data_IF_585875224605
#
_entry.id   IF_585875224605
#
_cell.length_a   1.000
_cell.length_b   1.000
_cell.length_c   1.000
_cell.angle_alpha   90.00
_cell.angle_beta   90.00
_cell.angle_gamma   90.00
#
_symmetry.space_group_name_H-M   'P 1'
#
loop_
_entity.id
_entity.type
_entity.pdbx_description
1 polymer ?
#
# COMPACT_ATOMS: atom_id res chain seq x y z
N UNK A 1 9.97 -11.68 34.10
CA UNK A 1 9.31 -10.09 33.51
C UNK A 1 8.11 -10.98 33.27
N UNK A 2 6.60 -10.42 33.30
CA UNK A 2 5.31 -10.73 32.69
C UNK A 2 5.37 -11.26 31.58
N UNK A 3 4.10 -11.97 30.94
CA UNK A 3 4.08 -12.36 29.68
C UNK A 3 3.44 -10.82 29.16
N UNK A 4 2.62 -9.95 29.52
CA UNK A 4 2.77 -9.02 29.15
C UNK A 4 3.39 -7.75 28.71
N UNK A 5 4.38 -7.72 29.42
CA UNK A 5 5.45 -7.08 29.54
C UNK A 5 6.46 -7.65 28.47
N UNK A 6 6.63 -8.84 27.46
CA UNK A 6 7.53 -9.19 26.51
C UNK A 6 6.48 -9.29 25.33
N UNK A 7 5.33 -9.60 25.65
CA UNK A 7 4.22 -9.07 24.47
C UNK A 7 4.25 -7.62 24.18
N UNK A 8 4.28 -6.91 25.49
CA UNK A 8 4.43 -5.03 24.36
C UNK A 8 5.59 -4.82 24.26
N UNK A 9 7.01 -5.42 24.28
CA UNK A 9 8.01 -5.26 24.08
C UNK A 9 8.44 -5.84 22.63
N UNK A 10 7.51 -6.82 22.37
CA UNK A 10 7.16 -7.31 20.73
C UNK A 10 7.02 -6.34 20.06
N UNK A 11 5.36 -6.64 20.41
CA UNK A 11 4.40 -5.16 19.73
C UNK A 11 5.40 -3.81 19.38
N UNK A 12 6.21 -3.30 19.79
CA UNK A 12 7.03 -1.80 20.08
C UNK A 12 8.20 -2.16 19.23
N UNK A 13 8.75 -3.69 19.25
CA UNK A 13 10.08 -3.94 17.97
C UNK A 13 9.07 -3.81 16.95
N UNK A 14 7.65 -4.84 16.74
CA UNK A 14 7.25 -5.02 15.19
C UNK A 14 6.75 -3.59 14.46
N UNK A 15 6.23 -2.34 15.54
CA UNK A 15 6.18 -1.21 15.04
C UNK A 15 7.44 -0.49 14.74
N UNK A 16 8.21 -0.66 14.85
CA UNK A 16 9.53 -0.11 14.79
C UNK A 16 9.38 -0.72 12.90
N UNK A 17 9.64 -2.00 12.97
CA UNK A 17 10.03 -2.98 11.55
C UNK A 17 9.23 -2.28 10.69
N UNK A 18 7.94 -2.76 11.54
CA UNK A 18 6.85 -1.70 9.90
C UNK A 18 7.48 -0.83 9.41
N UNK A 19 7.47 0.60 10.13
CA UNK A 19 7.72 1.17 10.42
C UNK A 19 8.69 2.03 9.21
N UNK A 20 9.62 1.23 9.57
CA UNK A 20 11.38 1.35 8.45
C UNK A 20 11.31 0.66 7.33
N UNK A 21 9.70 -0.40 7.43
CA UNK A 21 9.94 -0.59 5.99
C UNK A 21 8.84 0.13 5.03
N UNK A 22 8.07 0.37 5.23
CA UNK A 22 7.25 1.30 4.59
C UNK A 22 8.37 2.75 4.19
N UNK A 23 9.17 3.38 4.89
CA UNK A 23 9.93 4.25 4.61
C UNK A 23 11.07 3.52 3.97
N UNK A 24 11.48 2.57 4.10
CA UNK A 24 12.64 1.81 3.11
C UNK A 24 11.84 2.29 1.49
N UNK A 25 10.75 1.50 1.94
CA UNK A 25 10.00 1.48 0.06
C UNK A 25 10.02 2.41 -0.25
N UNK A 26 9.39 3.33 0.20
CA UNK A 26 8.76 4.91 -0.16
C UNK A 26 9.88 5.78 -0.97
N UNK A 27 11.26 5.69 0.02
CA UNK A 27 12.49 6.29 0.18
C UNK A 27 12.81 5.85 -1.68
N UNK A 28 12.75 4.22 -1.81
CA UNK A 28 13.12 3.41 -3.21
C UNK A 28 12.24 4.70 -4.15
N UNK A 29 10.82 4.38 -3.70
CA UNK A 29 9.99 4.91 -5.17
C UNK A 29 10.14 6.40 -5.03
N UNK A 30 11.05 7.26 -4.30
CA UNK A 30 11.09 8.71 -4.48
C UNK A 30 12.32 8.48 -5.20
N UNK A 31 13.43 7.73 -5.31
CA UNK A 31 14.37 7.47 -5.71
C UNK A 31 14.57 7.78 -7.29
N UNK A 32 13.39 6.06 -7.51
CA UNK A 32 13.09 6.23 -8.73
C UNK A 32 12.37 7.07 -9.82
N UNK A 33 11.34 8.23 -8.57
CA UNK A 33 10.76 9.09 -9.30
C UNK A 33 11.58 10.06 -9.91
N UNK A 34 12.48 10.10 -9.25
CA UNK A 34 13.76 11.36 -9.57
C UNK A 34 14.33 10.98 -10.56
N UNK A 35 15.12 9.86 -11.02
CA UNK A 35 15.91 9.10 -12.10
C UNK A 35 15.06 9.39 -12.87
N UNK A 36 13.70 8.91 -13.23
CA UNK A 36 13.18 8.41 -14.16
C UNK A 36 11.98 9.43 -14.65
N UNK A 37 11.74 10.67 -14.29
CA UNK A 37 11.25 11.57 -14.38
C UNK A 37 9.85 11.59 -14.14
N UNK A 38 9.94 10.95 -13.19
CA UNK A 38 8.04 10.27 -12.57
C UNK A 38 7.36 9.10 -13.52
N UNK A 39 8.12 8.24 -14.12
CA UNK A 39 7.90 7.22 -14.42
C UNK A 39 7.95 6.00 -13.75
N UNK A 40 7.35 5.47 -12.98
CA UNK A 40 7.33 4.41 -11.73
C UNK A 40 6.51 2.67 -12.46
N UNK A 41 7.17 1.97 -12.83
CA UNK A 41 6.49 0.88 -12.94
C UNK A 41 5.51 0.16 -12.07
N UNK A 42 4.50 0.61 -11.70
CA UNK A 42 3.46 0.61 -10.45
C UNK A 42 3.29 -0.56 -10.00
N UNK A 43 2.99 -2.01 -11.47
CA UNK A 43 3.16 -2.95 -11.59
C UNK A 43 4.33 -3.61 -10.87
N UNK A 44 5.46 -3.73 -11.36
CA UNK A 44 6.89 -3.98 -10.49
C UNK A 44 6.78 -3.75 -9.40
N UNK A 45 6.33 -2.61 -8.91
CA UNK A 45 6.13 -2.10 -7.35
C UNK A 45 5.63 -3.12 -6.48
N UNK A 46 3.93 -3.35 -7.13
CA UNK A 46 2.95 -4.49 -6.55
C UNK A 46 3.29 -5.40 -6.31
N UNK A 47 4.43 -5.98 -7.41
CA UNK A 47 4.59 -7.37 -7.66
C UNK A 47 5.69 -7.72 -6.15
N UNK A 48 6.81 -6.64 -5.98
CA UNK A 48 7.79 -6.40 -5.11
C UNK A 48 7.44 -6.54 -3.79
N UNK A 49 5.88 -5.78 -3.86
CA UNK A 49 5.92 -5.12 -2.20
C UNK A 49 4.97 -5.25 -2.00
N UNK A 50 3.77 -5.86 -2.34
CA UNK A 50 2.59 -6.11 -2.10
C UNK A 50 2.03 -7.25 -1.69
N UNK A 51 1.14 -7.90 -1.48
CA UNK A 51 0.77 -9.52 -1.25
C UNK A 51 0.06 -10.27 -2.21
N UNK A 52 0.10 -11.31 -2.17
CA UNK A 52 -0.22 -11.92 -3.08
C UNK A 52 -1.68 -11.69 -3.65
N UNK A 53 -2.78 -11.84 -2.12
CA UNK A 53 -3.83 -11.40 -2.50
C UNK A 53 -4.21 -9.96 -3.29
N UNK A 54 -3.26 -9.12 -2.85
CA UNK A 54 -3.32 -7.93 -3.73
C UNK A 54 -2.72 -7.70 -5.46
N UNK A 55 -1.70 -8.76 -5.56
CA UNK A 55 -1.84 -8.79 -6.50
C UNK A 55 -2.58 -9.61 -7.44
N UNK A 56 -2.96 -10.58 -6.71
CA UNK A 56 -4.69 -11.80 -7.62
C UNK A 56 -5.47 -10.47 -8.16
N UNK A 57 -5.65 -9.95 -6.78
CA UNK A 57 -7.26 -8.93 -7.17
C UNK A 57 -6.76 -7.80 -8.72
N UNK A 58 -5.25 -7.36 -8.45
CA UNK A 58 -4.92 -6.67 -9.21
C UNK A 58 -4.76 -7.12 -10.41
N UNK A 59 -4.54 -8.36 -10.73
CA UNK A 59 -4.67 -9.21 -12.77
C UNK A 59 -6.06 -9.11 -12.88
N UNK A 60 -7.08 -9.56 -11.91
CA UNK A 60 -8.43 -9.59 -12.09
C UNK A 60 -8.87 -8.21 -12.61
N UNK A 61 -8.43 -6.83 -12.31
CA UNK A 61 -9.00 -5.64 -12.46
C UNK A 61 -8.09 -5.55 -14.07
N UNK A 62 -7.10 -5.87 -14.23
CA UNK A 62 -6.21 -5.55 -15.60
C UNK A 62 -6.94 -6.58 -16.61
N UNK A 63 -7.11 -7.71 -16.19
CA UNK A 63 -7.73 -8.13 -17.49
C UNK A 63 -9.17 -7.44 -17.92
N UNK A 64 -10.40 -7.57 -16.77
CA UNK A 64 -11.73 -6.32 -16.91
C UNK A 64 -10.89 -5.22 -17.82
N UNK A 65 -10.15 -4.13 -17.08
CA UNK A 65 -9.69 -3.38 -18.25
C UNK A 65 -9.39 -3.23 -19.41
N UNK A 66 -8.79 -4.54 -19.77
CA UNK A 66 -8.16 -4.90 -21.22
C UNK A 66 -9.68 -5.45 -21.99
N UNK A 67 -10.58 -6.13 -21.54
CA UNK A 67 -11.82 -6.96 -21.96
C UNK A 67 -12.79 -5.74 -22.34
N UNK A 68 -12.93 -4.63 -21.46
CA UNK A 68 -13.72 -3.78 -21.44
C UNK A 68 -13.61 -2.97 -21.90
N UNK A 69 -12.38 -2.53 -22.56
CA UNK A 69 -11.65 -1.33 -23.14
C UNK A 69 -11.83 -0.09 -22.12
N UNK A 70 -11.80 0.02 -20.75
CA UNK A 70 -12.29 0.49 -19.17
C UNK A 70 -10.76 0.76 -18.56
N UNK A 71 -10.56 1.98 -18.02
CA UNK A 71 -9.38 2.31 -17.17
C UNK A 71 -9.74 2.33 -15.50
N UNK A 72 -9.39 1.32 -14.93
CA UNK A 72 -9.58 1.65 -13.15
C UNK A 72 -8.73 2.53 -12.43
N UNK A 73 -7.49 2.29 -12.64
CA UNK A 73 -6.16 3.54 -12.38
C UNK A 73 -6.36 4.29 -13.03
N UNK A 74 -6.64 5.71 -12.63
CA UNK A 74 -6.88 6.94 -13.43
C UNK A 74 -5.16 7.73 -12.74
N UNK A 75 -5.03 7.21 -11.25
CA UNK A 75 -3.61 8.25 -10.38
C UNK A 75 -2.87 6.85 -10.09
N UNK A 76 -1.82 7.53 -10.07
CA UNK A 76 -0.40 6.65 -9.60
C UNK A 76 -1.24 6.27 -8.13
N UNK A 77 -1.22 4.93 -7.85
CA UNK A 77 -1.60 4.33 -6.70
C UNK A 77 -0.68 4.42 -5.53
N UNK A 78 0.67 4.69 -5.60
CA UNK A 78 1.99 4.60 -5.02
C UNK A 78 1.89 5.71 -4.61
N UNK A 79 1.87 6.82 -4.97
CA UNK A 79 2.02 8.43 -4.78
C UNK A 79 0.82 8.66 -4.65
N UNK A 80 -0.58 8.59 -5.16
CA UNK A 80 -1.82 9.03 -5.27
C UNK A 80 -1.62 10.35 -6.14
N UNK A 81 -1.38 10.30 -7.26
CA UNK A 81 -0.65 11.62 -7.92
C UNK A 81 -0.68 11.18 -9.46
N UNK A 82 -1.27 12.32 -9.97
CA UNK A 82 -1.12 11.92 -11.85
C UNK A 82 0.13 12.34 -12.23
N UNK A 83 0.99 13.00 -11.29
CA UNK A 83 2.57 13.44 -11.88
C UNK A 83 3.34 12.77 -10.85
N UNK A 84 3.95 11.67 -10.47
CA UNK A 84 5.24 11.85 -9.78
C UNK A 84 6.46 12.14 -9.54
N UNK A 85 6.86 13.20 -10.62
CA UNK A 85 7.95 14.10 -10.69
C UNK A 85 8.39 14.92 -9.71
N UNK A 86 7.83 15.04 -8.92
CA UNK A 86 8.37 15.63 -7.75
C UNK A 86 7.39 15.61 -6.55
N UNK A 87 7.70 14.48 -5.92
CA UNK A 87 6.58 14.03 -4.80
C UNK A 87 7.91 13.86 -4.13
N UNK A 88 7.10 14.30 -2.73
CA UNK A 88 8.15 13.98 -1.21
C UNK A 88 7.06 13.12 -0.43
N UNK A 89 7.64 12.28 0.54
CA UNK A 89 6.42 11.21 1.29
C UNK A 89 7.70 11.82 2.94
N UNK A 90 6.41 12.08 3.75
CA UNK A 90 6.86 12.36 5.08
C UNK A 90 5.74 12.15 5.83
N UNK A 91 5.91 12.62 7.72
CA UNK A 91 5.17 12.09 8.52
C UNK A 91 4.48 10.88 8.75
N UNK A 92 5.03 9.52 8.71
CA UNK A 92 5.20 8.16 8.39
C UNK A 92 5.06 8.22 10.32
N UNK A 93 3.65 7.59 10.35
CA UNK A 93 3.39 6.80 12.05
C UNK A 93 2.84 5.83 11.93
N UNK A 94 2.66 4.62 12.49
CA UNK A 94 2.16 3.46 12.45
C UNK A 94 0.68 3.45 13.13
N UNK A 95 -0.07 3.58 12.30
CA UNK A 95 -1.30 3.99 12.79
C UNK A 95 -2.27 2.75 13.90
N UNK A 96 -1.49 1.06 13.27
CA UNK A 96 -1.69 0.25 14.30
C UNK A 96 -1.06 -0.81 13.83
N UNK A 97 -0.57 -1.53 14.66
CA UNK A 97 0.05 -2.77 14.93
C UNK A 97 -0.64 -4.05 15.42
N UNK A 98 -0.96 -5.38 15.34
CA UNK A 98 -1.42 -6.42 15.54
C UNK A 98 -0.61 -7.79 15.17
N UNK A 99 -0.56 -8.19 16.58
CA UNK A 99 -0.16 -10.00 16.20
C UNK A 99 -1.03 -10.51 16.77
N UNK A 100 -1.56 -11.73 16.22
CA UNK A 100 -2.27 -12.18 16.53
C UNK A 100 -1.97 -13.91 17.36
N UNK A 101 -2.55 -14.43 17.95
CA UNK A 101 -2.37 -15.81 18.63
C UNK A 101 -1.44 -17.10 17.42
N UNK A 102 -1.64 -16.81 16.48
CA UNK A 102 -0.94 -17.39 15.72
C UNK A 102 -0.15 -17.06 14.28
N UNK A 103 0.82 -16.20 15.64
CA UNK A 103 1.75 -15.18 14.61
C UNK A 103 1.15 -14.53 13.32
N UNK A 104 -0.01 -14.48 13.39
CA UNK A 104 -0.54 -13.41 12.07
C UNK A 104 -0.40 -12.07 12.39
N UNK A 105 0.08 -11.09 11.50
CA UNK A 105 0.45 -9.87 12.37
C UNK A 105 -0.11 -9.40 11.12
N UNK A 106 -0.51 -7.51 10.97
CA UNK A 106 -0.94 -6.61 10.42
C UNK A 106 -0.69 -5.46 11.28
N UNK A 107 -0.60 -4.47 10.24
CA UNK A 107 -0.34 -3.45 10.75
C UNK A 107 -0.52 -1.88 9.41
N UNK A 108 -0.89 -0.82 10.32
CA UNK A 108 -1.33 0.19 9.24
C UNK A 108 -0.24 1.08 9.59
N UNK A 109 0.12 1.56 8.26
CA UNK A 109 1.06 3.10 8.72
C UNK A 109 0.37 4.08 7.69
N UNK A 110 0.59 5.69 8.21
CA UNK A 110 0.45 6.71 8.04
C UNK A 110 0.78 7.64 7.49
N UNK A 111 1.23 8.26 6.44
CA UNK A 111 1.98 9.53 5.69
C UNK A 111 1.49 10.13 4.81
N UNK A 112 1.86 11.52 4.34
CA UNK A 112 1.91 12.26 3.89
C UNK A 112 2.49 12.57 2.51
N UNK A 113 1.67 12.29 0.81
CA UNK A 113 2.28 12.85 0.29
C UNK A 113 2.07 14.27 -0.18
N UNK A 114 3.47 14.57 -0.35
CA UNK A 114 3.51 15.91 -0.99
C UNK A 114 3.98 16.70 -2.64
N UNK A 115 3.19 17.07 -3.37
CA UNK A 115 3.59 17.66 -4.13
C UNK A 115 3.79 18.95 -4.74
N UNK A 116 4.01 19.69 -5.52
CA UNK A 116 4.50 21.45 -5.54
C UNK A 116 3.65 22.03 -5.40
N UNK A 117 2.06 21.56 -5.37
CA UNK A 117 0.63 22.31 -5.21
C UNK A 117 -0.30 21.95 -4.16
N UNK A 118 -0.11 20.59 -3.52
CA UNK A 118 -0.87 20.18 -2.79
C UNK A 118 0.05 19.12 -2.04
N UNK A 119 -0.91 18.72 -1.07
CA UNK A 119 -0.56 17.13 0.12
C UNK A 119 -1.63 16.39 -0.36
N UNK A 120 -1.44 14.73 0.20
CA UNK A 120 -2.59 13.71 0.21
C UNK A 120 -1.97 12.92 1.54
N UNK A 121 -2.76 13.27 2.38
CA UNK A 121 -2.75 12.00 3.90
C UNK A 121 -3.21 10.88 3.06
N UNK A 122 -2.35 9.51 3.24
CA UNK A 122 -2.69 8.31 2.71
C UNK A 122 -2.57 7.59 3.85
N UNK A 123 -2.59 6.33 4.20
CA UNK A 123 -2.93 4.84 4.73
C UNK A 123 -2.33 3.62 3.96
N UNK A 124 -1.26 3.13 4.75
CA UNK A 124 -1.20 1.66 3.80
C UNK A 124 -1.42 0.46 4.94
N UNK A 125 -2.06 -0.44 4.51
CA UNK A 125 -2.72 -1.79 5.29
C UNK A 125 -1.35 -2.75 4.76
N UNK A 126 -0.93 -3.65 6.10
CA UNK A 126 0.08 -4.24 5.91
C UNK A 126 -0.11 -5.73 6.25
N UNK A 127 0.30 -6.85 5.76
CA UNK A 127 0.20 -7.76 6.14
C UNK A 127 1.71 -8.75 6.45
N UNK A 128 2.19 -9.45 6.81
CA UNK A 128 3.06 -10.15 7.49
C UNK A 128 3.16 -11.59 6.44
N UNK A 129 3.93 -11.26 5.32
CA UNK A 129 3.42 -12.52 4.78
C UNK A 129 5.04 -12.77 3.85
N UNK A 130 5.09 -14.14 3.94
CA UNK A 130 6.56 -14.88 3.48
C UNK A 130 7.46 -14.34 4.08
N UNK A 131 7.66 -13.87 5.59
CA UNK A 131 9.00 -13.55 6.24
C UNK A 131 9.33 -11.86 5.87
N UNK A 132 7.91 -10.90 5.24
CA UNK A 132 8.55 -9.62 5.10
C UNK A 132 6.96 -9.00 5.71
N UNK A 133 6.80 -8.03 5.86
CA UNK A 133 5.85 -7.03 5.79
C UNK A 133 5.23 -6.36 4.35
N UNK A 134 4.18 -6.75 3.89
CA UNK A 134 3.50 -6.29 2.71
C UNK A 134 2.75 -5.94 2.62
N UNK A 135 2.39 -4.88 1.49
CA UNK A 135 1.09 -3.99 1.58
C UNK A 135 0.17 -4.40 0.92
N UNK A 136 -1.04 -4.46 1.31
CA UNK A 136 -2.22 -4.99 1.10
C UNK A 136 -3.32 -4.50 0.89
N UNK A 137 -3.47 -3.13 1.23
CA UNK A 137 -4.31 -1.75 0.82
C UNK A 137 -3.73 -0.65 0.69
N UNK A 138 -3.96 0.09 -0.06
CA UNK A 138 -3.83 1.58 -0.08
C UNK A 138 -5.22 2.11 0.42
N UNK A 139 -5.36 3.62 1.02
CA UNK A 139 -6.08 4.72 1.83
C UNK A 139 -5.73 5.39 0.99
N UNK A 140 -7.09 6.36 0.52
CA UNK A 140 -6.76 7.90 0.47
C UNK A 140 -7.43 8.62 1.36
N UNK A 141 -6.85 8.66 2.45
CA UNK A 141 -7.81 9.29 3.77
C UNK A 141 -8.63 10.61 3.39
N UNK A 142 -8.30 11.55 2.67
CA UNK A 142 -9.23 13.54 2.61
C UNK A 142 -10.69 13.14 1.71
N UNK A 143 -10.52 11.67 0.73
CA UNK A 143 -11.78 10.92 0.42
C UNK A 143 -12.00 9.83 0.71
N UNK A 144 -11.76 9.23 1.70
CA UNK A 144 -12.06 8.36 2.53
C UNK A 144 -12.19 7.24 1.35
N UNK A 145 -11.06 7.16 0.63
CA UNK A 145 -11.29 6.07 -0.98
C UNK A 145 -9.93 4.89 -0.18
N UNK A 146 -10.76 3.71 -0.39
CA UNK A 146 -10.40 2.18 0.01
C UNK A 146 -10.20 1.41 -1.23
N UNK A 147 -8.63 1.56 -1.88
CA UNK A 147 -8.51 1.06 -3.17
C UNK A 147 -9.05 -0.10 -3.52
N UNK A 148 -8.66 -1.27 -2.36
CA UNK A 148 -9.02 -2.43 -2.24
C UNK A 148 -10.49 -2.84 -2.84
N UNK A 149 -11.72 -1.99 -1.96
CA UNK A 149 -12.83 -2.07 -1.53
C UNK A 149 -13.26 -1.25 -3.41
N UNK A 150 -12.85 -0.64 -3.98
CA UNK A 150 -12.99 -0.13 -5.30
C UNK A 150 -12.73 -0.68 -6.19
N UNK A 151 -11.51 -1.97 -6.04
CA UNK A 151 -11.05 -2.80 -7.06
C UNK A 151 -12.21 -4.20 -6.99
N UNK A 152 -12.89 -4.38 -5.57
CA UNK A 152 -14.07 -5.23 -5.59
C UNK A 152 -15.19 -4.66 -6.17
N UNK A 153 -15.58 -3.53 -5.96
CA UNK A 153 -16.37 -2.63 -6.81
C UNK A 153 -16.82 -2.61 -7.95
N UNK A 154 -15.00 -2.57 -8.78
CA UNK A 154 -15.35 -2.29 -10.39
C UNK A 154 -15.22 -3.85 -10.77
N UNK A 155 -15.19 -4.44 -10.21
CA UNK A 155 -15.03 -6.12 -10.61
C UNK A 155 -16.71 -6.96 -10.12
N UNK A 156 -17.41 -6.18 -9.37
CA UNK A 156 -18.41 -7.12 -8.82
C UNK A 156 -19.97 -7.18 -10.03
N UNK A 157 -20.05 -6.39 -10.81
CA UNK A 157 -20.80 -6.20 -11.61
C UNK A 157 -20.49 -7.85 -12.72
N UNK A 158 -19.11 -7.99 -12.88
CA UNK A 158 -18.90 -9.13 -13.72
C UNK A 158 -17.76 -10.46 -12.97
N UNK A 159 -18.95 -11.51 -12.70
CA UNK A 159 -18.06 -12.26 -11.61
C UNK A 159 -17.08 -12.86 -12.37
N UNK A 160 -17.08 -13.46 -13.76
CA UNK A 160 -15.98 -14.00 -14.36
C UNK A 160 -14.87 -13.63 -14.01
N UNK A 161 -14.54 -12.17 -13.92
CA UNK A 161 -13.02 -11.90 -13.37
C UNK A 161 -12.50 -11.96 -12.09
N UNK A 162 -13.38 -12.72 -10.87
CA UNK A 162 -13.11 -13.09 -9.55
C UNK A 162 -12.64 -14.65 -9.52
N UNK A 163 -13.16 -14.86 -10.73
CA UNK A 163 -12.46 -16.83 -10.52
C UNK A 163 -11.41 -17.12 -11.06
#
# INVERSE_FOLDING_TARGET
MSDSVLSEMALSIERQVVLERVKSIYGLIKQETTYLGGNVDNDLLDKAFCTKAWNKLLMAVRRKEFQSNSLFFEVNRWTMTYDSKLVNFDEFEVADCYIGPNNEKTAAVNFTVYDPDSYTPVRVELVYEDGQWKIDNFLHLKYMLNLRESMYQYLDHDLAYLI
#
